data_IF_384192837345
#
_entry.id   IF_384192837345
#
_cell.length_a   1.000
_cell.length_b   1.000
_cell.length_c   1.000
_cell.angle_alpha   90.00
_cell.angle_beta   90.00
_cell.angle_gamma   90.00
#
_symmetry.space_group_name_H-M   'P 1'
#
loop_
_entity.id
_entity.type
_entity.pdbx_description
1 polymer ?
#
# COMPACT_ATOMS: atom_id res chain seq x y z
N UNK A 1 3.92 0.87 8.90
CA UNK A 1 2.66 -0.19 8.68
C UNK A 1 2.00 -0.12 9.74
N UNK A 2 2.40 0.05 11.35
CA UNK A 2 1.39 0.42 12.25
C UNK A 2 0.82 1.17 12.60
N UNK A 3 1.17 2.60 11.94
CA UNK A 3 -0.47 3.21 11.90
C UNK A 3 -1.33 3.01 10.82
N UNK A 4 -1.11 2.14 9.57
CA UNK A 4 -2.21 1.93 8.93
C UNK A 4 -2.60 0.63 9.21
N UNK A 5 -2.16 -0.32 9.97
CA UNK A 5 -3.24 -1.53 10.90
C UNK A 5 -4.19 -0.29 12.31
N UNK A 6 -3.33 0.41 12.38
CA UNK A 6 -3.87 1.42 13.77
C UNK A 6 -5.06 2.10 13.12
N UNK A 7 -5.12 2.94 12.24
CA UNK A 7 -6.04 3.57 11.42
C UNK A 7 -7.01 2.68 10.82
N UNK A 8 -6.59 1.43 10.21
CA UNK A 8 -7.72 0.42 9.88
C UNK A 8 -8.78 0.67 10.66
N UNK A 9 -8.03 -0.27 11.86
CA UNK A 9 -8.61 -0.51 12.76
C UNK A 9 -9.80 0.31 13.43
N UNK A 10 -9.32 1.65 13.00
CA UNK A 10 -9.71 2.58 13.81
C UNK A 10 -11.40 3.05 13.11
N UNK A 11 -11.10 2.64 11.81
CA UNK A 11 -12.28 2.62 10.65
C UNK A 11 -12.98 1.76 10.78
N UNK A 12 -12.74 0.32 11.27
CA UNK A 12 -13.21 -0.88 10.97
C UNK A 12 -14.11 -0.78 12.45
N UNK A 13 -13.87 -0.37 13.16
CA UNK A 13 -13.99 -0.58 14.96
C UNK A 13 -13.24 -1.69 15.69
N UNK A 14 -13.02 -1.91 17.12
CA UNK A 14 -12.62 -2.80 17.74
C UNK A 14 -13.50 -4.03 17.75
N UNK A 15 -14.68 -3.34 18.24
CA UNK A 15 -15.60 -4.67 18.60
C UNK A 15 -15.89 -5.46 17.72
N UNK A 16 -16.11 -5.30 16.13
CA UNK A 16 -16.51 -6.03 14.53
C UNK A 16 -14.88 -6.91 14.72
N UNK A 17 -13.55 -6.23 14.62
CA UNK A 17 -12.34 -7.09 14.76
C UNK A 17 -12.71 -8.25 15.80
N UNK A 18 -12.49 -8.02 16.88
CA UNK A 18 -12.35 -8.53 18.07
C UNK A 18 -13.37 -10.25 17.95
N UNK A 19 -14.74 -9.63 17.38
CA UNK A 19 -15.71 -10.65 16.62
C UNK A 19 -15.44 -11.67 16.43
N UNK A 20 -14.78 -11.31 14.90
CA UNK A 20 -14.47 -11.91 13.45
C UNK A 20 -13.31 -13.24 14.27
N UNK A 21 -12.43 -12.45 14.96
CA UNK A 21 -11.27 -13.09 14.82
C UNK A 21 -11.09 -13.91 16.81
N UNK A 22 -12.16 -13.95 17.21
CA UNK A 22 -12.70 -14.60 18.69
C UNK A 22 -12.21 -14.56 19.74
N UNK A 23 -11.62 -13.07 20.04
CA UNK A 23 -11.17 -12.52 21.06
C UNK A 23 -11.67 -11.43 21.34
N UNK A 24 -11.44 -11.15 22.96
CA UNK A 24 -12.27 -9.93 23.68
C UNK A 24 -11.52 -8.32 23.24
N UNK A 25 -12.81 -7.63 23.05
CA UNK A 25 -12.38 -6.15 22.65
C UNK A 25 -11.04 -5.93 23.56
N UNK A 26 -11.01 -5.87 24.80
CA UNK A 26 -10.12 -5.41 25.42
C UNK A 26 -8.70 -6.19 25.35
N UNK A 27 -8.58 -7.45 24.47
CA UNK A 27 -7.26 -7.42 24.14
C UNK A 27 -6.38 -7.04 22.87
N UNK A 28 -7.78 -6.79 22.13
CA UNK A 28 -7.16 -5.51 21.08
C UNK A 28 -6.59 -4.44 22.03
N UNK A 29 -7.36 -3.85 22.81
CA UNK A 29 -6.83 -2.56 23.38
C UNK A 29 -5.58 -2.79 24.17
N UNK A 30 -5.30 -4.14 24.74
CA UNK A 30 -3.94 -4.26 24.75
C UNK A 30 -3.02 -4.60 23.76
N UNK A 31 -3.24 -4.98 22.95
CA UNK A 31 -2.33 -5.21 21.21
C UNK A 31 -2.05 -4.05 20.77
N UNK A 32 -2.25 -2.70 21.34
CA UNK A 32 -2.53 -1.38 20.03
C UNK A 32 -1.55 -0.32 21.45
N UNK A 33 -1.21 -0.92 22.80
CA UNK A 33 -0.02 -0.40 23.60
C UNK A 33 1.33 0.05 22.84
N UNK A 34 2.32 0.76 23.05
CA UNK A 34 3.90 1.36 22.92
C UNK A 34 4.34 -0.66 23.32
N UNK A 35 5.40 -1.22 21.89
CA UNK A 35 5.76 -2.42 22.25
C UNK A 35 4.69 -3.77 22.04
N UNK A 36 3.52 -2.82 22.15
CA UNK A 36 2.61 -4.59 21.97
C UNK A 36 2.62 -5.32 21.01
N UNK A 37 1.52 -6.29 20.70
CA UNK A 37 1.81 -7.03 19.40
C UNK A 37 1.44 -6.66 18.34
N UNK A 38 0.85 -5.12 18.00
CA UNK A 38 1.10 -4.77 16.64
C UNK A 38 2.45 -4.47 16.26
N UNK A 39 3.04 -3.71 17.34
CA UNK A 39 4.72 -3.34 16.85
C UNK A 39 5.02 -4.61 16.65
N UNK A 40 5.31 -5.60 17.35
CA UNK A 40 6.02 -6.89 16.92
C UNK A 40 5.67 -7.69 15.78
N UNK A 41 4.22 -7.54 15.65
CA UNK A 41 4.11 -8.00 14.37
C UNK A 41 4.72 -7.46 13.04
N UNK A 42 4.49 -6.14 13.04
CA UNK A 42 5.27 -5.04 12.11
C UNK A 42 6.17 -5.44 11.58
N UNK A 43 6.99 -5.32 12.77
CA UNK A 43 8.69 -5.56 12.62
C UNK A 43 8.86 -7.36 12.20
N UNK A 44 8.11 -8.42 13.03
CA UNK A 44 7.96 -9.48 12.37
C UNK A 44 8.05 -9.57 10.44
N UNK A 45 6.59 -8.63 9.88
CA UNK A 45 6.68 -8.78 8.43
C UNK A 45 7.80 -7.61 7.50
N UNK A 46 7.58 -6.88 8.74
CA UNK A 46 8.95 -6.11 7.66
C UNK A 46 10.59 -7.06 7.38
N UNK A 47 10.34 -7.53 8.61
CA UNK A 47 12.03 -8.45 8.32
C UNK A 47 11.85 -10.01 7.38
N UNK A 48 10.23 -10.33 7.25
CA UNK A 48 10.10 -11.09 6.17
C UNK A 48 9.91 -10.52 5.09
N UNK A 49 9.74 -9.09 4.46
CA UNK A 49 9.98 -8.22 3.35
C UNK A 49 8.72 -8.46 2.86
N UNK A 50 7.24 -8.77 4.11
CA UNK A 50 6.05 -8.57 3.83
C UNK A 50 5.94 -7.07 3.58
N UNK A 51 4.69 -7.11 2.77
CA UNK A 51 4.26 -5.32 2.76
C UNK A 51 2.70 -5.74 2.84
N UNK A 52 2.06 -4.89 3.22
CA UNK A 52 0.55 -4.76 3.90
C UNK A 52 -0.06 -3.53 3.08
N UNK A 53 -0.94 -3.76 2.22
CA UNK A 53 -1.88 -2.98 1.48
C UNK A 53 -2.87 -2.82 1.86
N UNK A 54 -3.63 -1.27 1.88
CA UNK A 54 -4.93 -1.26 2.21
C UNK A 54 -5.83 -1.38 1.24
N UNK A 55 -7.15 -1.81 1.62
CA UNK A 55 -7.99 -2.10 0.35
C UNK A 55 -8.23 -1.22 -0.82
N UNK A 56 -7.65 -0.96 -1.65
CA UNK A 56 -7.76 0.05 -2.95
C UNK A 56 -6.12 0.95 -3.15
N UNK A 57 -5.45 0.07 -2.12
CA UNK A 57 -3.84 0.54 -3.25
C UNK A 57 -3.88 -0.87 -4.17
N UNK A 58 -2.76 -0.52 -5.31
CA UNK A 58 -2.39 -1.10 -6.46
C UNK A 58 -0.82 -1.64 -6.02
N UNK A 59 -0.59 -3.19 -5.63
CA UNK A 59 0.51 -3.38 -5.34
C UNK A 59 1.72 -3.67 -6.84
N UNK A 60 2.66 -3.00 -7.34
CA UNK A 60 3.19 -3.15 -8.38
C UNK A 60 4.68 -3.17 -8.07
N UNK A 61 5.32 -4.32 -8.81
CA UNK A 61 6.80 -4.06 -8.72
C UNK A 61 7.43 -3.05 -9.35
N UNK A 62 8.73 -2.93 -8.22
CA UNK A 62 8.91 -1.71 -8.37
C UNK A 62 9.99 -1.49 -9.94
N UNK A 63 10.26 -2.62 -10.19
CA UNK A 63 10.97 -3.08 -11.78
C UNK A 63 9.91 -3.15 -13.04
N UNK A 64 8.95 -3.15 -12.96
CA UNK A 64 7.72 -2.52 -13.58
C UNK A 64 7.45 -1.29 -13.35
N UNK A 65 7.18 -0.78 -12.34
CA UNK A 65 6.79 0.50 -12.09
C UNK A 65 8.04 1.44 -13.06
N UNK A 66 9.29 1.45 -12.85
CA UNK A 66 10.45 2.02 -13.65
C UNK A 66 10.38 1.87 -15.05
N UNK A 67 9.86 0.65 -15.50
CA UNK A 67 9.95 0.15 -16.86
C UNK A 67 8.45 1.10 -17.74
N UNK A 68 7.59 0.89 -16.85
CA UNK A 68 6.75 2.14 -17.04
C UNK A 68 6.83 3.23 -17.62
N UNK A 69 7.37 3.64 -16.77
CA UNK A 69 8.10 5.30 -16.49
C UNK A 69 8.99 5.66 -17.12
N UNK A 70 9.92 4.55 -17.75
CA UNK A 70 10.97 5.08 -19.12
C UNK A 70 9.94 4.69 -20.19
N UNK A 71 9.37 3.94 -20.38
CA UNK A 71 8.38 4.09 -21.30
C UNK A 71 7.59 5.47 -21.90
N UNK A 72 6.91 5.77 -20.96
CA UNK A 72 6.04 7.22 -21.17
C UNK A 72 6.69 8.07 -21.33
N UNK A 73 8.47 8.10 -20.34
CA UNK A 73 9.12 9.49 -20.84
C UNK A 73 9.59 9.40 -22.40
N UNK A 74 10.11 8.02 -22.92
CA UNK A 74 10.53 8.03 -24.51
C UNK A 74 9.17 8.39 -25.58
N UNK A 75 7.86 7.50 -24.83
CA UNK A 75 6.71 7.84 -25.71
C UNK A 75 6.48 9.84 -26.15
N UNK A 76 6.61 10.50 -24.73
CA UNK A 76 6.57 11.65 -24.79
C UNK A 76 7.21 12.63 -25.16
N UNK A 77 8.59 11.83 -25.86
CA UNK A 77 9.99 12.59 -25.93
C UNK A 77 9.72 12.44 -27.89
N UNK A 78 8.87 11.52 -28.50
CA UNK A 78 8.34 10.86 -29.74
C UNK A 78 7.26 12.05 -29.87
N UNK A 79 6.49 11.75 -29.29
CA UNK A 79 5.57 12.76 -29.43
C UNK A 79 5.68 14.36 -29.87
N UNK A 80 6.36 14.99 -29.16
CA UNK A 80 7.19 16.33 -29.38
C UNK A 80 8.15 16.29 -30.69
N UNK A 81 8.84 15.05 -31.18
CA UNK A 81 9.06 14.91 -32.30
C UNK A 81 8.82 14.67 -33.15
N UNK A 82 7.33 14.15 -32.98
CA UNK A 82 6.46 14.60 -34.61
C UNK A 82 6.66 15.33 -35.38
N UNK A 83 6.82 15.42 -36.69
CA UNK A 83 6.72 16.36 -37.35
C UNK A 83 5.10 16.84 -37.47
N UNK A 84 4.97 17.94 -37.99
CA UNK A 84 3.46 18.83 -38.13
C UNK A 84 3.44 18.00 -39.18
N UNK A 85 1.97 17.43 -39.39
CA UNK A 85 1.30 16.96 -40.72
C UNK A 85 1.83 17.27 -41.31
N UNK A 86 2.16 16.57 -42.96
CA UNK A 86 2.47 16.51 -44.14
C UNK A 86 0.63 17.51 -44.36
N UNK A 87 0.50 18.98 -44.46
CA UNK A 87 -0.64 19.72 -45.08
C UNK A 87 0.02 19.10 -46.68
N UNK A 88 -1.06 18.66 -47.20
CA UNK A 88 -1.55 18.30 -48.49
C UNK A 88 -2.31 19.71 -49.16
N UNK A 89 -1.84 20.71 -48.93
CA UNK A 89 -2.61 21.92 -49.89
C UNK A 89 -1.70 21.64 -51.07
#
# INVERSE_FOLDING_TARGET
>A
MERLILNQLASVGQKPVADAIGIDESTISRWKGKGGHVEQFCRFLAELGIQLAPPGAVLVRRDYLFSVETLADIGMKAVRMQPEPLGWD
#
